data_IF_857992235400
#
_entry.id   IF_857992235400
#
_cell.length_a   1.000
_cell.length_b   1.000
_cell.length_c   1.000
_cell.angle_alpha   90.00
_cell.angle_beta   90.00
_cell.angle_gamma   90.00
#
_symmetry.space_group_name_H-M   'P 1'
#
loop_
_entity.id
_entity.type
_entity.pdbx_description
1 polymer ?
#
# COMPACT_ATOMS: atom_id res chain seq x y z
N UNK A 1 -37.95 13.86 -2.74
CA UNK A 1 -38.35 13.93 -1.76
C UNK A 1 -37.56 13.37 -0.80
N UNK A 2 -37.88 13.91 0.79
CA UNK A 2 -37.18 13.46 1.89
C UNK A 2 -37.44 12.29 2.22
N UNK A 3 -38.29 11.56 1.91
CA UNK A 3 -38.23 10.06 1.65
C UNK A 3 -37.10 9.60 1.59
N UNK A 4 -36.92 9.53 -0.26
CA UNK A 4 -36.44 9.04 -1.15
C UNK A 4 -34.88 9.66 -0.31
N UNK A 5 -33.80 10.70 -0.04
CA UNK A 5 -32.80 11.17 0.46
C UNK A 5 -32.43 10.01 1.69
N UNK A 6 -33.93 9.57 2.79
CA UNK A 6 -33.65 9.09 4.10
C UNK A 6 -33.28 7.60 3.51
N UNK A 7 -33.35 6.94 2.61
CA UNK A 7 -33.40 5.90 2.23
C UNK A 7 -31.78 5.66 1.49
N UNK A 8 -31.36 6.73 0.95
CA UNK A 8 -30.11 7.12 0.44
C UNK A 8 -28.91 6.58 1.12
N UNK A 9 -27.79 5.60 0.70
CA UNK A 9 -26.20 5.85 1.28
C UNK A 9 -25.79 6.72 1.62
N UNK A 10 -24.81 7.01 2.44
CA UNK A 10 -23.57 7.89 2.35
C UNK A 10 -22.60 8.09 1.52
N UNK A 11 -22.67 6.94 0.92
CA UNK A 11 -21.56 7.06 -0.41
C UNK A 11 -22.35 7.11 -1.46
N UNK A 12 -23.46 7.40 -1.70
CA UNK A 12 -24.50 7.61 -2.79
C UNK A 12 -24.48 8.87 -2.83
N UNK A 13 -24.90 9.40 -1.73
CA UNK A 13 -24.79 11.01 -1.40
C UNK A 13 -23.49 11.73 -1.96
N UNK A 14 -22.49 11.27 -2.40
CA UNK A 14 -21.45 11.66 -2.83
C UNK A 14 -21.40 12.50 -4.21
N UNK A 15 -21.81 11.24 -4.80
CA UNK A 15 -22.10 11.55 -6.22
C UNK A 15 -23.22 12.37 -6.61
N UNK A 16 -24.19 12.70 -5.96
CA UNK A 16 -25.39 13.15 -6.12
C UNK A 16 -25.40 14.50 -6.95
N UNK A 17 -25.73 14.50 -7.92
CA UNK A 17 -25.51 16.09 -8.86
C UNK A 17 -24.15 16.26 -9.50
N UNK A 18 -23.09 14.77 -9.71
CA UNK A 18 -22.40 14.65 -10.34
C UNK A 18 -22.58 14.96 -11.95
N UNK A 19 -21.94 16.10 -12.65
CA UNK A 19 -21.68 15.93 -14.24
C UNK A 19 -21.45 14.70 -15.03
N UNK A 20 -21.99 13.81 -15.25
CA UNK A 20 -21.72 12.77 -16.50
C UNK A 20 -20.33 13.10 -17.48
N UNK A 21 -19.09 13.22 -16.98
CA UNK A 21 -18.29 13.57 -17.82
C UNK A 21 -17.97 12.64 -18.76
N UNK A 22 -17.99 12.36 -20.31
CA UNK A 22 -17.39 11.52 -21.27
C UNK A 22 -15.94 11.40 -20.87
N UNK A 23 -15.69 10.71 -21.16
CA UNK A 23 -13.99 10.29 -21.01
C UNK A 23 -13.35 9.85 -22.25
N UNK A 24 -13.65 11.45 -23.22
CA UNK A 24 -12.68 10.78 -24.17
C UNK A 24 -10.97 11.72 -24.07
N UNK A 25 -10.58 11.48 -23.32
CA UNK A 25 -9.02 11.71 -23.26
C UNK A 25 -8.42 10.97 -21.81
N UNK A 26 -7.03 10.34 -22.34
CA UNK A 26 -5.84 10.01 -21.46
C UNK A 26 -5.72 11.22 -20.39
N UNK A 27 -6.64 11.96 -19.98
CA UNK A 27 -5.94 13.12 -18.66
C UNK A 27 -6.54 12.26 -17.58
N UNK A 28 -5.20 12.33 -16.50
CA UNK A 28 -5.29 11.94 -15.11
C UNK A 28 -5.68 13.16 -14.60
N UNK A 29 -5.91 14.40 -14.50
CA UNK A 29 -6.27 15.29 -14.02
C UNK A 29 -7.44 15.43 -13.30
N UNK A 30 -8.00 14.33 -13.83
CA UNK A 30 -9.62 14.63 -13.32
C UNK A 30 -9.81 13.46 -12.03
N UNK A 31 -8.77 13.47 -10.72
CA UNK A 31 -8.83 12.69 -9.66
C UNK A 31 -9.59 14.12 -8.89
N UNK A 32 -10.59 14.79 -9.28
CA UNK A 32 -11.06 15.70 -8.06
C UNK A 32 -11.98 14.58 -7.33
N UNK A 33 -11.65 14.94 -6.14
CA UNK A 33 -12.47 14.33 -5.52
C UNK A 33 -13.77 14.61 -5.02
N UNK A 34 -14.73 13.71 -5.52
CA UNK A 34 -16.43 13.68 -5.29
C UNK A 34 -16.81 14.46 -5.73
N UNK A 35 -17.00 14.37 -7.32
CA UNK A 35 -17.86 15.44 -8.18
C UNK A 35 -19.47 15.38 -7.38
N UNK A 36 -19.74 16.01 -7.03
CA UNK A 36 -21.28 15.83 -6.82
C UNK A 36 -21.62 17.46 -5.79
N UNK A 37 -22.78 17.87 -5.57
CA UNK A 37 -23.10 19.15 -4.91
C UNK A 37 -22.71 19.00 -3.68
N UNK A 38 -22.62 18.12 -2.70
CA UNK A 38 -21.56 18.19 -1.59
C UNK A 38 -20.13 18.80 -1.47
N UNK A 39 -19.71 19.16 -2.68
CA UNK A 39 -18.59 19.61 -3.04
C UNK A 39 -18.40 20.85 -3.34
N UNK A 40 -19.79 21.79 -3.23
CA UNK A 40 -20.20 22.76 -3.45
C UNK A 40 -20.11 23.44 -2.09
N UNK A 41 -20.47 22.73 -1.12
CA UNK A 41 -20.75 23.67 0.17
C UNK A 41 -19.11 23.94 0.93
N UNK A 42 -19.87 25.13 1.66
CA UNK A 42 -18.78 26.03 2.08
C UNK A 42 -18.14 25.28 3.07
N UNK A 43 -18.74 24.42 3.82
CA UNK A 43 -17.98 23.32 4.98
C UNK A 43 -16.88 22.98 4.32
N UNK A 44 -16.86 22.11 2.96
CA UNK A 44 -15.85 21.51 2.01
C UNK A 44 -14.88 22.61 1.36
N UNK A 45 -15.71 23.61 0.92
CA UNK A 45 -15.02 24.80 0.03
C UNK A 45 -13.72 25.64 1.08
N UNK A 46 -14.21 25.43 2.40
CA UNK A 46 -13.21 26.37 3.31
C UNK A 46 -12.24 25.34 3.67
N UNK A 47 -12.57 24.22 3.22
CA UNK A 47 -10.96 22.97 4.00
C UNK A 47 -9.79 23.08 2.89
N UNK A 48 -8.72 22.78 3.35
CA UNK A 48 -7.27 22.57 2.05
C UNK A 48 -7.46 21.62 0.99
N UNK A 49 -7.52 21.54 0.09
CA UNK A 49 -7.59 20.15 -1.47
C UNK A 49 -6.90 19.17 -0.61
N UNK A 50 -5.89 18.82 -0.12
CA UNK A 50 -5.25 17.91 1.16
C UNK A 50 -6.75 16.63 1.60
N UNK A 51 -7.44 17.58 2.59
CA UNK A 51 -8.51 17.26 3.58
C UNK A 51 -9.65 17.12 2.90
N UNK A 52 -10.42 17.62 1.78
CA UNK A 52 -11.45 17.71 0.70
C UNK A 52 -11.98 16.21 0.93
N UNK A 53 -10.99 15.27 0.49
CA UNK A 53 -11.70 14.00 0.37
C UNK A 53 -12.71 13.40 1.58
N UNK A 54 -11.71 13.74 2.54
CA UNK A 54 -12.22 13.00 3.85
C UNK A 54 -13.14 14.47 4.42
N UNK A 55 -13.68 15.30 3.93
CA UNK A 55 -14.53 16.18 4.07
C UNK A 55 -16.15 16.33 3.72
N UNK A 56 -15.48 15.43 2.02
CA UNK A 56 -17.15 15.20 2.01
C UNK A 56 -17.50 13.95 2.01
N UNK A 57 -16.40 13.25 2.57
CA UNK A 57 -16.96 12.26 3.12
C UNK A 57 -18.10 11.74 4.64
N UNK A 58 -17.56 12.73 5.56
CA UNK A 58 -17.84 13.36 6.46
C UNK A 58 -19.29 14.05 6.75
N UNK A 59 -19.03 14.79 5.55
CA UNK A 59 -20.63 15.50 5.20
C UNK A 59 -21.77 14.87 4.62
N UNK A 60 -21.34 13.52 3.81
CA UNK A 60 -21.99 13.20 3.16
C UNK A 60 -23.33 11.78 4.48
N UNK A 61 -21.91 11.35 5.25
CA UNK A 61 -22.40 10.49 6.21
C UNK A 61 -22.94 11.14 7.93
N UNK A 62 -22.78 12.55 7.97
CA UNK A 62 -24.05 13.82 8.77
C UNK A 62 -24.93 13.87 7.69
N UNK A 63 -25.27 14.10 6.77
CA UNK A 63 -25.97 14.62 5.41
C UNK A 63 -27.08 13.66 6.02
N UNK A 64 -26.58 12.21 5.78
CA UNK A 64 -27.63 11.29 5.19
C UNK A 64 -28.29 11.01 6.82
N UNK A 65 -27.55 11.30 7.84
CA UNK A 65 -27.88 11.31 9.21
C UNK A 65 -29.37 11.92 9.56
N UNK A 66 -29.32 13.42 9.00
CA UNK A 66 -29.76 14.44 8.87
C UNK A 66 -31.25 14.18 8.75
N UNK A 67 -31.26 13.66 6.73
CA UNK A 67 -32.32 13.44 6.17
C UNK A 67 -33.21 12.13 7.03
N UNK A 68 -32.34 11.30 7.29
CA UNK A 68 -33.56 11.02 8.03
C UNK A 68 -34.03 10.96 9.40
N UNK A 69 -33.43 12.07 9.78
CA UNK A 69 -33.99 12.83 11.37
C UNK A 69 -35.14 13.61 11.02
N UNK A 70 -34.68 14.04 9.78
CA UNK A 70 -35.68 15.50 9.53
C UNK A 70 -37.27 14.58 8.69
N UNK A 71 -36.90 13.15 7.94
CA UNK A 71 -38.11 12.70 7.59
C UNK A 71 -39.11 11.98 8.65
N UNK A 72 -38.36 12.01 9.83
CA UNK A 72 -39.28 11.80 10.77
C UNK A 72 -39.58 12.73 12.00
N UNK A 73 -39.43 14.04 11.18
CA UNK A 73 -39.73 15.06 11.87
C UNK A 73 -39.50 15.48 13.46
N UNK A 74 -38.72 14.61 14.07
CA UNK A 74 -38.18 14.67 15.72
C UNK A 74 -37.73 15.60 16.50
N UNK A 75 -37.00 16.71 15.02
CA UNK A 75 -36.65 17.73 16.04
C UNK A 75 -37.04 19.32 14.90
N UNK A 76 -38.11 19.71 14.94
CA UNK A 76 -38.79 20.47 14.00
C UNK A 76 -37.68 22.03 14.25
N UNK A 77 -37.09 22.16 15.51
CA UNK A 77 -36.17 23.81 15.44
C UNK A 77 -34.95 23.01 15.28
N UNK A 78 -34.61 22.16 14.45
CA UNK A 78 -33.09 21.81 13.55
C UNK A 78 -32.10 21.91 14.30
N UNK A 79 -32.39 21.56 16.36
CA UNK A 79 -31.32 21.59 16.94
C UNK A 79 -29.97 20.53 16.72
N UNK A 80 -30.77 19.47 16.27
CA UNK A 80 -29.91 18.38 15.68
C UNK A 80 -28.96 18.34 14.52
N UNK A 81 -29.69 19.16 13.87
CA UNK A 81 -28.63 19.69 12.68
C UNK A 81 -27.19 20.68 13.09
N UNK A 82 -27.73 21.48 14.43
CA UNK A 82 -26.70 22.21 14.33
C UNK A 82 -25.69 21.44 14.98
N UNK A 83 -25.77 20.76 15.98
CA UNK A 83 -24.72 19.48 16.59
C UNK A 83 -24.00 19.03 15.48
N UNK A 84 -24.77 18.49 14.46
CA UNK A 84 -23.93 17.76 13.11
C UNK A 84 -22.94 18.25 12.79
N UNK A 85 -23.37 19.97 12.54
CA UNK A 85 -22.50 21.14 12.13
C UNK A 85 -21.24 21.52 12.90
N UNK A 86 -21.28 21.05 14.21
CA UNK A 86 -20.41 21.70 15.13
C UNK A 86 -19.73 20.66 15.02
N UNK A 87 -20.33 18.85 15.33
CA UNK A 87 -19.32 17.80 14.99
C UNK A 87 -18.08 18.01 13.83
N UNK A 88 -18.96 18.14 12.61
CA UNK A 88 -18.03 17.85 11.50
C UNK A 88 -17.00 18.79 11.52
N UNK A 89 -17.62 20.63 12.10
CA UNK A 89 -15.97 21.59 12.33
C UNK A 89 -15.19 21.36 12.75
N UNK A 90 -15.53 20.62 14.18
CA UNK A 90 -14.61 19.86 15.29
C UNK A 90 -13.50 18.86 14.76
N UNK A 91 -14.52 17.87 14.01
CA UNK A 91 -13.56 17.18 13.63
C UNK A 91 -12.44 17.43 12.25
N UNK A 92 -12.74 18.37 11.41
CA UNK A 92 -11.85 19.27 10.39
C UNK A 92 -11.10 19.69 10.81
N UNK A 93 -11.35 20.87 11.99
CA UNK A 93 -10.29 20.88 12.60
C UNK A 93 -8.79 20.47 13.18
N UNK A 94 -9.43 19.14 13.97
CA UNK A 94 -8.59 18.17 14.23
C UNK A 94 -7.82 17.53 13.70
N UNK A 95 -8.43 17.14 12.46
CA UNK A 95 -7.44 16.55 10.89
C UNK A 95 -6.71 17.32 10.75
N UNK A 96 -6.65 18.98 10.66
CA UNK A 96 -5.93 19.95 10.28
C UNK A 96 -4.61 20.27 11.21
N UNK A 97 -5.08 19.61 12.15
CA UNK A 97 -3.33 20.20 13.43
C UNK A 97 -2.91 18.69 13.01
N UNK A 98 -1.73 19.35 13.34
CA UNK A 98 0.19 19.01 12.68
C UNK A 98 -0.31 17.39 13.93
N UNK A 99 0.43 16.66 13.72
CA UNK A 99 0.33 15.45 13.99
C UNK A 99 1.65 16.00 15.43
N UNK A 100 1.63 15.32 16.74
CA UNK A 100 2.74 16.07 17.67
C UNK A 100 3.85 15.37 17.26
N UNK A 101 4.64 16.88 17.94
CA UNK A 101 5.64 15.68 17.47
C UNK A 101 6.51 14.70 18.36
N UNK A 102 7.04 13.86 17.52
CA UNK A 102 7.70 12.21 18.21
C UNK A 102 8.77 13.17 18.54
N UNK A 103 8.52 12.35 20.14
CA UNK A 103 9.80 12.22 21.49
C UNK A 103 11.41 11.99 20.54
N UNK A 104 12.59 12.41 20.73
CA UNK A 104 13.35 11.83 20.03
C UNK A 104 14.05 10.52 21.11
N UNK A 105 13.24 9.26 20.58
CA UNK A 105 13.53 8.32 21.44
C UNK A 105 14.96 8.19 21.37
N UNK A 106 15.62 8.23 22.64
CA UNK A 106 17.14 7.33 23.73
C UNK A 106 17.81 6.68 22.50
N UNK A 107 18.37 6.29 22.16
CA UNK A 107 19.31 5.03 21.49
C UNK A 107 19.35 4.01 23.08
N UNK A 108 19.12 2.61 23.07
CA UNK A 108 18.93 2.07 24.57
C UNK A 108 20.67 1.97 24.69
N UNK A 109 20.84 2.23 26.24
CA UNK A 109 21.80 1.83 26.81
C UNK A 109 23.18 1.00 26.88
N UNK A 110 24.16 1.39 25.88
CA UNK A 110 25.25 0.50 25.21
C UNK A 110 25.35 -0.26 26.71
N UNK A 111 24.48 -1.62 26.53
CA UNK A 111 24.49 -2.69 27.49
C UNK A 111 25.02 -3.81 26.97
N UNK A 112 26.48 -4.98 27.17
CA UNK A 112 26.55 -6.02 26.59
C UNK A 112 25.79 -6.89 27.17
N UNK A 113 24.54 -7.70 26.46
CA UNK A 113 23.75 -8.90 27.34
C UNK A 113 23.78 -10.34 26.47
N UNK A 114 24.15 -11.48 27.44
CA UNK A 114 24.21 -12.71 26.72
C UNK A 114 23.62 -13.08 25.62
N UNK A 115 24.05 -13.24 24.67
CA UNK A 115 23.84 -13.21 23.10
C UNK A 115 22.98 -14.70 23.48
N UNK A 116 21.47 -15.08 22.99
CA UNK A 116 21.06 -15.76 22.20
C UNK A 116 21.21 -17.21 21.68
N UNK A 117 21.72 -17.97 22.01
CA UNK A 117 22.59 -18.92 20.68
C UNK A 117 21.01 -20.41 20.15
N UNK A 118 20.84 -20.30 18.87
CA UNK A 118 19.68 -20.49 18.12
C UNK A 118 20.74 -21.32 16.52
N UNK A 119 20.38 -22.42 16.42
CA UNK A 119 20.73 -23.47 15.75
C UNK A 119 19.79 -23.81 14.82
N UNK A 120 18.38 -23.21 14.63
CA UNK A 120 17.15 -23.73 13.74
C UNK A 120 17.53 -23.58 12.43
N UNK A 121 16.62 -24.62 11.40
CA UNK A 121 16.80 -24.12 10.15
C UNK A 121 16.65 -22.42 9.55
N UNK A 122 15.24 -21.78 10.16
CA UNK A 122 15.01 -19.94 10.10
C UNK A 122 15.97 -20.05 10.03
N UNK A 123 16.84 -19.88 11.77
CA UNK A 123 17.51 -19.13 11.98
C UNK A 123 19.36 -19.46 11.45
N UNK A 124 19.54 -20.36 10.92
CA UNK A 124 20.66 -20.28 9.98
C UNK A 124 20.53 -19.56 8.65
N UNK A 125 19.36 -19.50 8.14
CA UNK A 125 18.79 -18.93 6.62
C UNK A 125 18.87 -17.67 7.27
N UNK A 126 18.61 -16.59 8.04
CA UNK A 126 18.56 -15.67 8.46
C UNK A 126 20.06 -15.26 8.80
N UNK A 127 21.12 -16.29 9.62
CA UNK A 127 22.59 -15.65 9.57
C UNK A 127 23.21 -15.58 8.59
N UNK A 128 23.20 -16.42 7.16
CA UNK A 128 23.16 -16.67 6.31
C UNK A 128 23.30 -15.55 5.06
N UNK A 129 22.11 -14.56 5.19
CA UNK A 129 21.92 -13.41 5.42
C UNK A 129 22.77 -12.65 5.51
N UNK A 130 22.82 -12.30 6.54
CA UNK A 130 23.48 -11.24 7.28
C UNK A 130 25.55 -11.67 7.81
N UNK A 131 25.47 -12.22 7.21
CA UNK A 131 26.87 -13.32 7.62
C UNK A 131 27.76 -13.21 6.28
N UNK A 132 29.36 -12.86 6.64
CA UNK A 132 30.07 -12.53 5.56
C UNK A 132 29.95 -14.44 4.52
N UNK A 133 29.98 -14.33 3.72
CA UNK A 133 29.85 -15.03 2.75
C UNK A 133 31.26 -15.99 2.93
N UNK A 134 31.54 -17.04 2.56
CA UNK A 134 32.42 -17.79 2.03
C UNK A 134 33.37 -17.52 1.79
N UNK A 135 33.44 -17.21 0.55
CA UNK A 135 33.81 -16.62 -1.01
C UNK A 135 34.58 -15.16 -0.67
N UNK A 136 33.72 -14.02 0.03
CA UNK A 136 34.67 -13.07 0.83
C UNK A 136 35.12 -13.09 2.07
N UNK A 137 35.11 -13.74 2.82
CA UNK A 137 35.92 -14.69 3.55
C UNK A 137 37.71 -15.08 3.13
N UNK A 138 37.19 -15.96 2.23
CA UNK A 138 38.39 -16.15 1.34
C UNK A 138 39.45 -14.81 0.41
N UNK A 139 38.37 -14.42 -0.08
CA UNK A 139 38.91 -12.87 -0.36
C UNK A 139 39.70 -11.83 0.22
N UNK A 140 39.15 -12.36 1.75
CA UNK A 140 39.64 -11.01 2.56
C UNK A 140 41.10 -11.96 3.40
N UNK A 141 41.05 -13.07 3.15
CA UNK A 141 42.45 -14.09 3.40
C UNK A 141 44.15 -13.62 2.56
N UNK A 142 44.43 -12.45 3.32
CA UNK A 142 45.95 -12.03 2.85
C UNK A 142 47.05 -13.08 3.03
N UNK A 143 48.18 -13.46 2.02
CA UNK A 143 48.86 -14.25 2.34
C UNK A 143 50.30 -12.90 2.46
N UNK A 144 51.13 -14.02 3.34
CA UNK A 144 51.93 -12.82 4.33
C UNK A 144 53.52 -13.70 3.46
N UNK A 145 54.36 -12.70 2.58
CA UNK A 145 55.53 -12.93 2.47
C UNK A 145 55.56 -11.82 1.34
N UNK A 146 56.88 -11.75 0.79
CA UNK A 146 57.61 -11.08 -0.49
C UNK A 146 57.17 -10.55 -1.62
N UNK A 147 56.45 -11.84 -1.97
CA UNK A 147 55.61 -12.46 -2.91
C UNK A 147 54.09 -11.60 -3.30
N UNK A 148 53.92 -10.86 -2.39
CA UNK A 148 52.76 -10.13 -2.49
C UNK A 148 52.91 -9.45 -3.45
N UNK A 149 52.15 -9.24 -4.51
CA UNK A 149 51.81 -8.50 -5.89
C UNK A 149 51.02 -7.09 -5.07
N UNK A 150 51.03 -6.39 -5.52
CA UNK A 150 50.21 -5.06 -4.72
C UNK A 150 49.20 -5.01 -5.81
N UNK A 151 49.10 -5.83 -6.61
CA UNK A 151 47.37 -6.14 -7.88
C UNK A 151 46.60 -7.14 -6.90
N UNK A 152 47.00 -7.15 -5.36
CA UNK A 152 45.89 -8.29 -4.57
C UNK A 152 44.95 -7.52 -3.91
N UNK A 153 45.00 -5.53 -4.15
CA UNK A 153 44.14 -5.38 -4.06
C UNK A 153 42.90 -4.68 -5.25
N UNK A 154 43.59 -4.85 -6.24
CA UNK A 154 42.93 -4.86 -7.53
C UNK A 154 41.84 -5.61 -8.62
N UNK A 155 40.46 -5.49 -7.90
CA UNK A 155 39.14 -6.76 -7.75
C UNK A 155 39.09 -7.08 -9.33
N UNK A 156 40.04 -7.80 -10.57
CA UNK A 156 39.63 -6.93 -11.64
C UNK A 156 38.98 -8.88 -11.95
N UNK A 157 38.54 -9.31 -12.46
CA UNK A 157 37.83 -10.67 -12.50
C UNK A 157 38.55 -11.93 -12.75
N UNK A 158 39.84 -11.42 -13.13
CA UNK A 158 40.58 -12.28 -13.14
C UNK A 158 41.89 -12.67 -11.69
N UNK A 159 41.44 -12.03 -10.92
CA UNK A 159 42.66 -11.86 -10.13
C UNK A 159 42.06 -12.76 -8.88
N UNK A 160 40.68 -13.16 -8.78
CA UNK A 160 39.77 -13.84 -7.85
C UNK A 160 39.52 -15.41 -7.84
N UNK A 161 40.68 -15.80 -9.34
CA UNK A 161 40.91 -17.44 -9.73
C UNK A 161 42.60 -17.40 -8.65
N UNK A 162 42.99 -16.44 -8.27
CA UNK A 162 44.74 -16.95 -7.80
C UNK A 162 44.87 -16.62 -6.39
N UNK A 163 43.49 -16.72 -5.68
CA UNK A 163 43.49 -17.14 -4.12
C UNK A 163 44.37 -19.00 -3.91
N UNK A 164 45.15 -18.75 -3.65
CA UNK A 164 46.26 -20.33 -3.08
C UNK A 164 45.76 -21.55 -3.50
N UNK A 165 46.07 -22.21 -4.90
CA UNK A 165 46.11 -23.08 -5.61
C UNK A 165 46.28 -24.30 -5.06
N UNK A 166 45.48 -24.70 -4.28
CA UNK A 166 45.25 -26.00 -3.84
C UNK A 166 43.74 -26.26 -3.69
N UNK A 167 42.99 -25.60 -3.56
CA UNK A 167 41.65 -25.79 -3.96
C UNK A 167 40.84 -25.32 -5.16
N UNK A 168 40.79 -26.59 -5.85
CA UNK A 168 40.55 -26.53 -7.38
C UNK A 168 38.98 -26.67 -7.66
N UNK A 169 38.31 -25.44 -7.79
CA UNK A 169 36.83 -25.52 -7.92
C UNK A 169 35.77 -25.33 -7.12
N UNK A 170 35.55 -24.19 -6.29
CA UNK A 170 34.68 -23.91 -5.89
C UNK A 170 33.58 -22.91 -6.93
N UNK A 171 32.92 -24.21 -8.03
CA UNK A 171 31.77 -23.55 -8.66
C UNK A 171 30.59 -22.61 -7.89
N UNK A 172 31.22 -21.51 -7.46
CA UNK A 172 29.84 -20.69 -6.40
C UNK A 172 28.63 -20.35 -7.59
N UNK A 173 27.85 -20.94 -7.11
CA UNK A 173 26.74 -20.09 -8.05
C UNK A 173 26.17 -19.16 -7.19
N UNK A 174 25.73 -18.28 -8.04
CA UNK A 174 25.87 -16.72 -7.11
C UNK A 174 24.00 -16.98 -6.62
N UNK A 175 23.66 -17.40 -5.90
CA UNK A 175 22.45 -17.75 -5.04
C UNK A 175 22.07 -16.46 -4.72
N UNK A 176 22.91 -14.94 -5.05
CA UNK A 176 21.85 -13.80 -4.40
C UNK A 176 20.17 -13.85 -5.09
N UNK A 177 19.58 -14.37 -4.93
CA UNK A 177 17.96 -13.67 -5.04
C UNK A 177 18.06 -12.41 -4.48
N UNK A 178 18.23 -11.16 -5.22
CA UNK A 178 17.71 -9.87 -4.07
C UNK A 178 16.15 -10.15 -4.17
N UNK A 179 15.98 -10.50 -2.52
CA UNK A 179 14.59 -10.30 -2.45
C UNK A 179 13.75 -8.90 -2.57
N UNK A 180 13.00 -9.06 -3.23
CA UNK A 180 11.79 -7.84 -3.22
C UNK A 180 10.92 -7.37 -1.76
N UNK A 181 11.30 -6.62 -1.43
CA UNK A 181 10.45 -6.34 -0.13
C UNK A 181 8.85 -6.30 -0.53
N UNK A 182 8.23 -6.94 0.46
CA UNK A 182 6.73 -7.67 0.32
C UNK A 182 5.92 -6.46 -0.13
N UNK A 183 5.89 -5.32 0.00
CA UNK A 183 5.28 -4.14 0.04
C UNK A 183 5.17 -3.87 -1.39
N UNK A 184 6.20 -4.49 -2.36
CA UNK A 184 6.25 -4.05 -3.86
C UNK A 184 5.79 -5.08 -4.48
N UNK A 185 5.74 -6.70 -3.70
CA UNK A 185 4.78 -7.18 -4.62
C UNK A 185 3.62 -7.23 -4.49
N UNK A 186 2.96 -6.42 -3.52
CA UNK A 186 1.38 -6.25 -3.22
C UNK A 186 1.05 -5.43 -4.56
N UNK A 187 1.78 -4.21 -4.76
CA UNK A 187 1.58 -3.04 -5.83
C UNK A 187 1.45 -3.84 -7.73
N UNK A 188 2.32 -5.08 -7.90
CA UNK A 188 3.01 -5.83 -9.16
C UNK A 188 1.47 -7.05 -8.74
N UNK A 189 0.91 -7.25 -7.90
CA UNK A 189 -0.30 -7.71 -8.19
C UNK A 189 -1.40 -6.95 -8.70
N UNK A 190 -1.76 -5.40 -8.44
CA UNK A 190 -2.85 -4.52 -8.79
C UNK A 190 -3.24 -4.72 -10.44
N UNK A 191 -1.97 -5.70 -11.11
CA UNK A 191 -2.55 -5.97 -12.36
C UNK A 191 -4.09 -7.25 -12.44
N UNK A 192 -4.33 -7.72 -11.12
CA UNK A 192 -5.09 -8.99 -11.18
C UNK A 192 -6.77 -8.30 -9.95
N UNK A 193 -6.76 -6.68 -9.98
CA UNK A 193 -7.94 -6.13 -9.85
C UNK A 193 -8.37 -5.60 -10.99
N UNK A 194 -9.79 -6.41 -11.60
CA UNK A 194 -10.86 -6.80 -12.52
C UNK A 194 -10.59 -5.29 -13.10
N UNK A 195 -10.08 -5.13 -13.97
CA UNK A 195 -10.73 -3.61 -14.73
C UNK A 195 -11.79 -3.49 -15.29
N UNK A 196 -12.42 -2.78 -15.42
CA UNK A 196 -13.70 -2.14 -15.70
C UNK A 196 -14.09 -2.75 -16.77
N UNK A 197 -13.13 -2.66 -17.69
CA UNK A 197 -13.36 -2.92 -19.40
C UNK A 197 -13.07 -4.85 -19.03
N UNK A 198 -12.85 -5.12 -18.00
CA UNK A 198 -12.60 -6.92 -17.97
C UNK A 198 -14.15 -7.55 -18.15
N UNK A 199 -14.99 -7.45 -18.99
CA UNK A 199 -16.58 -7.97 -19.62
C UNK A 199 -16.83 -9.16 -18.75
N UNK A 200 -17.69 -9.36 -18.66
CA UNK A 200 -18.14 -10.93 -17.95
C UNK A 200 -18.60 -11.95 -19.36
N UNK A 201 -18.11 -11.43 -20.55
CA UNK A 201 -18.25 -12.08 -21.34
C UNK A 201 -17.28 -12.69 -22.32
N UNK A 202 -17.06 -13.61 -22.63
CA UNK A 202 -15.59 -14.21 -23.30
C UNK A 202 -15.80 -14.46 -24.88
N UNK A 203 -15.39 -14.76 -25.89
CA UNK A 203 -15.45 -15.10 -26.84
C UNK A 203 -15.18 -16.46 -26.79
N UNK A 204 -15.85 -17.72 -26.88
CA UNK A 204 -15.28 -18.86 -27.05
C UNK A 204 -15.43 -18.89 -28.70
N UNK A 205 -14.88 -19.99 -28.91
CA UNK A 205 -14.74 -20.33 -30.16
C UNK A 205 -15.93 -20.95 -31.19
N UNK A 206 -16.26 -21.85 -29.84
CA UNK A 206 -17.51 -23.28 -30.08
C UNK A 206 -19.01 -22.71 -29.63
N UNK A 207 -19.26 -21.32 -29.42
CA UNK A 207 -20.37 -21.48 -28.53
C UNK A 207 -20.65 -19.89 -28.88
N UNK A 208 -20.06 -18.73 -28.95
CA UNK A 208 -20.28 -17.24 -29.17
C UNK A 208 -19.75 -16.75 -27.98
N UNK A 209 -20.40 -15.72 -27.74
CA UNK A 209 -20.38 -14.61 -26.34
C UNK A 209 -20.98 -15.80 -25.49
N UNK A 210 -20.37 -15.61 -24.15
CA UNK A 210 -20.73 -16.39 -23.16
C UNK A 210 -20.40 -16.04 -21.65
N UNK A 211 -21.20 -16.28 -20.94
CA UNK A 211 -20.82 -15.36 -19.29
C UNK A 211 -20.13 -15.83 -18.95
N UNK A 212 -19.15 -15.20 -18.49
CA UNK A 212 -18.08 -15.94 -17.32
C UNK A 212 -18.21 -15.18 -15.93
N UNK A 213 -18.06 -15.86 -15.29
CA UNK A 213 -17.83 -15.28 -13.47
C UNK A 213 -16.33 -15.12 -13.27
N UNK A 214 -15.60 -14.05 -13.67
CA UNK A 214 -13.85 -14.49 -13.13
C UNK A 214 -14.31 -14.58 -10.90
N UNK A 215 -15.17 -14.33 -10.74
CA UNK A 215 -15.15 -14.49 -9.27
C UNK A 215 -14.86 -16.49 -8.59
N UNK A 216 -15.30 -17.44 -9.02
CA UNK A 216 -15.09 -18.61 -9.18
C UNK A 216 -14.03 -19.43 -9.45
N UNK A 217 -12.66 -18.01 -10.24
CA UNK A 217 -11.80 -18.70 -10.21
C UNK A 217 -10.85 -18.60 -8.81
N UNK A 218 -10.73 -17.38 -8.21
CA UNK A 218 -10.69 -16.51 -6.91
C UNK A 218 -10.63 -17.47 -5.38
N UNK A 219 -12.06 -18.44 -5.86
CA UNK A 219 -12.94 -19.07 -4.55
C UNK A 219 -11.97 -20.66 -4.93
N UNK A 220 -11.55 -21.20 -6.26
CA UNK A 220 -10.39 -22.39 -6.43
C UNK A 220 -9.31 -23.06 -5.68
N UNK A 221 -8.75 -21.32 -6.52
CA UNK A 221 -7.38 -20.90 -5.96
C UNK A 221 -7.28 -21.12 -4.03
N UNK A 222 -7.96 -20.40 -3.53
CA UNK A 222 -8.05 -20.41 -2.38
C UNK A 222 -8.46 -21.64 -1.36
N UNK A 223 -8.80 -22.40 -1.87
CA UNK A 223 -9.33 -24.41 -1.63
C UNK A 223 -8.14 -24.51 -1.62
N UNK A 224 -7.06 -24.34 -2.85
CA UNK A 224 -6.00 -25.22 -3.00
C UNK A 224 -4.68 -24.93 -2.43
N UNK A 225 -4.79 -23.65 -1.80
CA UNK A 225 -3.65 -23.54 -0.66
C UNK A 225 -3.59 -23.41 0.79
N UNK A 226 -5.40 -24.28 1.25
CA UNK A 226 -4.89 -25.17 2.76
C UNK A 226 -4.67 -26.84 2.38
#
# INVERSE_FOLDING_TARGET
SLKNLSIISSQNLIVIASTKKSLFGLSNVHKTLGIGILCCSEIVQSVPDAYKKKAISLLASKCSLAARIDYFKKYKEGQYGLLLRQYIISHLIKLQEPPPLKQKKILPMPDEKRKRKRGGKRYRKLKEKTQITELTKQINRLPFGPETTDDFYNFNDQNTMLLNSNITKLKYTNKQKNLITKKRNLNVHSSGATGGLSSSLIFTPLQGIELYNPSLINAKNKQTEN
#
